data_IF_125415842278
#
_entry.id   IF_125415842278
#
_cell.length_a   1.000
_cell.length_b   1.000
_cell.length_c   1.000
_cell.angle_alpha   90.00
_cell.angle_beta   90.00
_cell.angle_gamma   90.00
#
_symmetry.space_group_name_H-M   'P 1'
#
loop_
_entity.id
_entity.type
_entity.pdbx_description
1 polymer ?
#
# COMPACT_ATOMS: atom_id res chain seq x y z
N UNK A 1 -0.07 0.17 -31.73
CA UNK A 1 -0.67 -0.25 -30.78
C UNK A 1 -0.01 0.61 -29.25
N UNK A 2 -0.44 1.79 -29.17
CA UNK A 2 0.57 2.33 -28.85
C UNK A 2 0.87 1.42 -26.58
N UNK A 3 2.02 1.50 -26.33
CA UNK A 3 2.59 1.62 -25.52
C UNK A 3 1.85 1.73 -24.01
N UNK A 4 0.68 1.19 -23.49
CA UNK A 4 0.26 2.44 -22.61
C UNK A 4 0.36 1.86 -21.30
N UNK A 5 1.92 1.19 -21.01
CA UNK A 5 2.50 1.52 -19.54
C UNK A 5 2.60 2.77 -19.06
N UNK A 6 2.59 3.45 -19.70
CA UNK A 6 2.71 4.93 -18.65
C UNK A 6 1.32 5.16 -17.76
N UNK A 7 0.15 4.57 -18.57
CA UNK A 7 -0.73 5.07 -18.06
C UNK A 7 -1.11 4.17 -16.90
N UNK A 8 -0.60 3.05 -16.80
CA UNK A 8 -0.74 1.85 -15.28
C UNK A 8 0.34 2.73 -14.65
N UNK A 9 1.66 3.11 -15.14
CA UNK A 9 2.73 3.75 -14.28
C UNK A 9 1.41 4.90 -13.50
N UNK A 10 1.16 5.84 -14.41
CA UNK A 10 0.68 7.44 -13.95
C UNK A 10 -0.65 7.19 -12.43
N UNK A 11 -1.64 5.72 -12.88
CA UNK A 11 -2.49 5.82 -12.12
C UNK A 11 -2.02 5.23 -10.96
N UNK A 12 -0.74 4.16 -11.40
CA UNK A 12 -0.49 3.80 -9.46
C UNK A 12 0.75 5.08 -8.83
N UNK A 13 0.81 5.80 -9.66
CA UNK A 13 1.56 6.76 -9.00
C UNK A 13 0.57 7.94 -8.25
N UNK A 14 -0.69 8.23 -9.01
CA UNK A 14 -1.43 8.80 -8.57
C UNK A 14 -2.04 8.12 -6.77
N UNK A 15 -2.57 6.60 -7.45
CA UNK A 15 -3.19 5.78 -5.93
C UNK A 15 -1.78 6.03 -5.10
N UNK A 16 -0.91 6.19 -5.43
CA UNK A 16 0.36 5.93 -3.94
C UNK A 16 0.33 6.89 -2.95
N UNK A 17 -0.08 8.51 -3.59
CA UNK A 17 -1.02 9.36 -2.95
C UNK A 17 -1.23 8.75 -1.10
N UNK A 18 -2.66 8.09 -1.56
CA UNK A 18 -3.72 7.82 -0.63
C UNK A 18 -2.87 7.05 -0.12
N UNK A 19 -2.45 5.96 -0.54
CA UNK A 19 -1.53 4.72 -0.37
C UNK A 19 -0.83 4.32 0.91
N UNK A 20 -0.02 5.72 1.27
CA UNK A 20 0.65 6.40 1.85
C UNK A 20 -0.34 5.87 3.51
N UNK A 21 -1.41 6.42 3.56
CA UNK A 21 -2.15 6.27 4.90
C UNK A 21 -2.16 5.08 5.11
N UNK A 22 -2.98 3.80 4.12
CA UNK A 22 -2.72 1.79 4.86
C UNK A 22 -1.63 1.88 4.54
N UNK A 23 -0.18 2.26 3.77
CA UNK A 23 1.20 1.73 4.39
C UNK A 23 1.39 2.28 5.24
N UNK A 24 1.48 3.20 5.94
CA UNK A 24 1.82 3.84 7.12
C UNK A 24 1.34 3.33 8.42
N UNK A 25 -0.37 3.12 8.25
CA UNK A 25 -0.78 1.90 9.30
C UNK A 25 -0.69 0.56 9.28
N UNK A 26 -0.38 0.01 8.54
CA UNK A 26 0.44 -1.48 8.49
C UNK A 26 1.45 -1.39 8.93
N UNK A 27 2.58 -0.29 9.06
CA UNK A 27 3.77 0.05 9.55
C UNK A 27 3.76 0.22 10.91
N UNK A 28 2.69 0.78 11.71
CA UNK A 28 2.61 0.91 12.86
C UNK A 28 2.15 -0.09 13.33
N UNK A 29 1.03 -0.71 13.44
CA UNK A 29 0.78 -2.33 13.82
C UNK A 29 1.83 -2.98 13.59
N UNK A 30 2.54 -3.40 12.80
CA UNK A 30 3.17 -4.24 12.77
C UNK A 30 4.72 -4.00 13.75
N UNK A 31 5.07 -2.24 13.65
CA UNK A 31 5.87 -1.69 15.07
C UNK A 31 5.85 -1.91 15.99
N UNK A 32 4.37 -1.80 16.73
CA UNK A 32 4.00 -2.07 17.85
C UNK A 32 3.68 -3.28 18.59
N UNK A 33 3.16 -4.11 17.64
CA UNK A 33 3.04 -5.47 18.09
C UNK A 33 3.72 -6.42 17.59
N UNK A 34 3.92 -6.88 16.24
CA UNK A 34 4.55 -8.53 16.38
C UNK A 34 5.88 -8.26 16.71
N UNK A 35 6.90 -7.03 15.52
CA UNK A 35 8.06 -6.93 15.95
C UNK A 35 8.28 -6.38 17.11
N UNK A 36 7.62 -5.73 18.13
CA UNK A 36 7.13 -5.74 19.37
C UNK A 36 7.90 -7.20 20.40
N UNK A 37 7.07 -7.49 20.08
CA UNK A 37 6.79 -8.96 20.47
C UNK A 37 8.11 -9.66 20.38
N UNK A 38 8.74 -9.72 19.18
CA UNK A 38 9.82 -10.01 18.51
C UNK A 38 10.54 -9.26 19.22
N UNK A 39 10.94 -8.74 20.37
CA UNK A 39 11.92 -7.54 20.47
C UNK A 39 12.51 -6.73 19.53
N UNK A 40 12.40 -6.90 18.32
CA UNK A 40 12.94 -6.21 17.39
C UNK A 40 12.73 -4.34 17.09
N UNK A 41 11.41 -4.11 17.73
CA UNK A 41 11.19 -2.58 18.48
C UNK A 41 10.43 -2.40 19.44
N UNK A 42 10.54 -0.92 19.78
CA UNK A 42 10.17 -1.01 21.23
C UNK A 42 8.59 -0.28 21.18
N UNK A 43 7.61 -1.21 21.98
CA UNK A 43 5.90 -0.32 21.64
C UNK A 43 5.96 0.98 21.94
N UNK A 44 5.01 1.92 21.34
CA UNK A 44 5.22 3.29 21.99
C UNK A 44 4.41 3.35 23.40
N UNK A 45 5.18 3.93 23.80
CA UNK A 45 4.79 4.64 25.50
C UNK A 45 3.68 4.99 25.51
N UNK A 46 3.12 5.41 24.40
CA UNK A 46 1.97 6.47 24.67
C UNK A 46 0.77 5.59 24.15
N UNK A 47 0.98 4.01 23.49
CA UNK A 47 -0.17 3.41 23.44
C UNK A 47 -1.02 2.40 24.25
N UNK A 48 -1.99 3.45 24.45
CA UNK A 48 -2.91 2.47 25.63
C UNK A 48 -4.51 1.57 24.52
N UNK A 49 -4.24 1.90 23.44
CA UNK A 49 -5.40 0.96 22.65
C UNK A 49 -4.50 -0.69 21.94
N UNK A 50 -5.27 -1.46 22.47
CA UNK A 50 -5.09 -2.66 22.25
C UNK A 50 -4.79 -2.90 20.79
N UNK A 51 -4.16 -3.92 20.67
CA UNK A 51 -3.95 -4.47 19.03
C UNK A 51 -5.49 -4.39 18.12
N UNK A 52 -6.54 -5.00 19.00
CA UNK A 52 -7.70 -5.42 18.35
C UNK A 52 -8.39 -3.92 17.76
N UNK A 53 -8.48 -3.01 18.93
CA UNK A 53 -9.06 -1.81 18.09
C UNK A 53 -8.75 -1.24 16.50
N UNK A 54 -6.77 -0.98 16.72
CA UNK A 54 -6.06 -1.35 15.59
C UNK A 54 -6.34 -2.15 14.57
N UNK A 55 -6.88 -3.29 14.71
CA UNK A 55 -7.10 -3.98 13.61
C UNK A 55 -8.36 -3.51 12.97
N UNK A 56 -9.62 -3.38 13.90
CA UNK A 56 -10.96 -2.87 13.41
C UNK A 56 -10.68 -1.57 12.49
N UNK A 57 -9.87 -0.62 12.57
CA UNK A 57 -9.17 0.46 11.78
C UNK A 57 -8.74 0.29 10.27
N UNK A 58 -7.61 -0.99 10.84
CA UNK A 58 -6.21 -1.04 9.64
C UNK A 58 -7.25 -1.65 8.43
N UNK A 59 -8.04 -3.40 8.92
CA UNK A 59 -8.73 -3.71 8.12
C UNK A 59 -9.75 -3.14 7.25
N UNK A 60 -10.43 -2.66 7.74
CA UNK A 60 -11.39 -2.26 6.67
C UNK A 60 -10.60 -0.60 5.71
N UNK A 61 -9.60 -0.05 6.36
CA UNK A 61 -9.08 0.61 5.46
C UNK A 61 -7.88 0.27 4.19
N UNK A 62 -7.52 -0.63 4.54
CA UNK A 62 -6.57 -1.56 3.53
C UNK A 62 -7.18 -2.08 3.10
N UNK A 63 -8.41 -3.22 3.09
CA UNK A 63 -9.69 -3.77 2.02
C UNK A 63 -10.03 -2.55 1.49
N UNK A 64 -10.57 -2.01 1.63
CA UNK A 64 -11.36 -0.33 0.75
C UNK A 64 -10.29 -0.37 -0.05
N UNK A 65 -9.23 0.21 0.33
CA UNK A 65 -7.84 0.89 -0.50
C UNK A 65 -7.87 -0.06 -1.44
N UNK A 66 -7.52 -1.73 -0.98
CA UNK A 66 -7.32 -2.86 -1.83
C UNK A 66 -8.30 -3.25 -3.05
N UNK A 67 -9.50 -2.90 -2.86
CA UNK A 67 -10.37 -2.91 -3.64
C UNK A 67 -10.54 -2.05 -4.72
N UNK A 68 -10.39 -0.80 -3.92
CA UNK A 68 -10.22 0.61 -5.06
C UNK A 68 -9.34 0.72 -5.82
N UNK A 69 -7.95 0.00 -5.42
CA UNK A 69 -6.82 0.13 -6.32
C UNK A 69 -7.35 -0.99 -7.49
N UNK A 70 -7.71 -2.55 -7.02
CA UNK A 70 -8.21 -3.70 -7.62
C UNK A 70 -8.83 -2.90 -8.96
N UNK A 71 -10.35 -2.64 -8.22
CA UNK A 71 -11.30 -1.68 -9.57
C UNK A 71 -10.07 -0.89 -10.24
N UNK A 72 -9.13 -0.11 -10.11
CA UNK A 72 -8.62 0.79 -11.01
C UNK A 72 -7.88 0.06 -12.15
N UNK A 73 -7.43 -0.77 -11.05
CA UNK A 73 -6.24 -2.02 -12.42
C UNK A 73 -6.80 -2.97 -13.28
N UNK A 74 -7.94 -2.94 -12.95
CA UNK A 74 -8.78 -4.37 -13.60
C UNK A 74 -8.93 -4.17 -15.06
N UNK A 75 -9.80 -2.43 -15.44
CA UNK A 75 -9.42 -1.88 -16.85
C UNK A 75 -8.38 -2.17 -17.65
N UNK A 76 -7.49 -1.55 -16.98
CA UNK A 76 -6.16 -1.44 -17.30
C UNK A 76 -5.36 -2.94 -17.79
N UNK A 77 -5.52 -3.59 -17.18
CA UNK A 77 -4.97 -4.93 -17.54
C UNK A 77 -5.14 -5.55 -18.84
N UNK A 78 -6.89 -5.02 -19.03
CA UNK A 78 -7.21 -5.49 -20.43
C UNK A 78 -6.71 -4.74 -21.09
N UNK A 79 -6.34 -3.78 -21.49
CA UNK A 79 -5.88 -1.88 -22.36
C UNK A 79 -4.63 -2.66 -22.05
N UNK A 80 -3.90 -2.92 -21.80
CA UNK A 80 -2.76 -3.26 -21.63
C UNK A 80 -1.94 -4.27 -22.38
N UNK A 81 -0.82 -4.43 -23.23
CA UNK A 81 0.26 -5.60 -24.25
C UNK A 81 1.12 -6.29 -23.09
N UNK A 82 1.53 -5.89 -21.70
CA UNK A 82 2.48 -6.81 -21.00
C UNK A 82 2.03 -7.62 -20.40
N UNK A 83 2.81 -8.62 -20.12
CA UNK A 83 2.68 -10.03 -19.70
C UNK A 83 2.29 -9.73 -18.04
N UNK A 84 1.42 -10.47 -17.82
CA UNK A 84 0.74 -10.58 -16.61
C UNK A 84 1.42 -10.18 -15.39
N UNK A 85 2.43 -10.63 -15.32
CA UNK A 85 3.42 -10.83 -14.00
C UNK A 85 3.73 -9.57 -13.96
N UNK A 86 4.28 -8.99 -15.35
CA UNK A 86 5.09 -7.58 -15.33
C UNK A 86 4.46 -6.40 -15.01
N UNK A 87 2.96 -6.65 -15.25
CA UNK A 87 1.78 -5.62 -15.15
C UNK A 87 1.18 -5.62 -13.87
N UNK A 88 1.12 -6.72 -12.85
CA UNK A 88 0.52 -6.71 -11.49
C UNK A 88 1.91 -6.20 -10.47
N UNK A 89 3.55 -6.72 -11.14
CA UNK A 89 4.64 -6.02 -10.40
C UNK A 89 4.78 -4.49 -10.12
N UNK A 90 4.15 -3.93 -11.59
CA UNK A 90 4.74 -2.82 -12.06
C UNK A 90 3.21 -1.94 -10.94
N UNK A 91 2.14 -2.54 -10.87
CA UNK A 91 1.00 -1.87 -10.25
C UNK A 91 1.52 -2.20 -8.87
N UNK A 92 1.76 -3.00 -8.50
CA UNK A 92 2.43 -3.11 -7.01
C UNK A 92 3.21 -2.10 -6.45
N UNK A 93 4.51 -2.04 -7.32
CA UNK A 93 5.62 -1.31 -6.75
C UNK A 93 5.70 0.18 -6.67
N UNK A 94 4.93 0.60 -8.05
CA UNK A 94 4.52 1.62 -8.12
C UNK A 94 3.96 2.45 -7.11
N UNK A 95 2.88 2.48 -6.41
CA UNK A 95 2.40 2.78 -5.02
C UNK A 95 2.96 3.44 -3.90
N UNK A 96 4.37 2.62 -4.18
CA UNK A 96 5.40 2.80 -3.03
C UNK A 96 6.32 3.93 -2.89
N UNK A 97 6.42 4.58 -4.18
CA UNK A 97 7.29 5.57 -4.60
C UNK A 97 6.88 6.85 -3.78
N UNK A 98 5.77 7.56 -3.30
CA UNK A 98 5.27 8.77 -2.78
C UNK A 98 6.10 8.47 -1.18
N UNK A 99 5.59 6.99 -0.86
CA UNK A 99 6.24 6.46 0.68
C UNK A 99 7.68 6.82 0.56
N UNK A 100 8.78 6.20 -0.06
CA UNK A 100 9.66 5.89 -0.30
C UNK A 100 10.56 7.54 -0.30
N UNK A 101 9.90 8.39 -1.09
CA UNK A 101 10.30 9.75 -0.71
C UNK A 101 9.92 10.64 0.03
N UNK A 102 8.74 10.20 0.92
CA UNK A 102 8.59 10.66 2.48
C UNK A 102 9.53 10.42 3.43
N UNK A 103 10.30 9.10 3.07
CA UNK A 103 11.46 8.37 3.86
C UNK A 103 12.01 8.99 3.89
N UNK A 104 12.95 9.51 2.86
CA UNK A 104 13.98 10.15 2.03
C UNK A 104 14.31 11.21 2.21
N UNK A 105 12.94 11.80 2.32
CA UNK A 105 13.07 13.51 2.66
C UNK A 105 13.65 13.96 3.71
#
# INVERSE_FOLDING_TARGET
>A
MAKHWWAAFLVNLLLGVPAVVPIWLVWYLVVNWPLAELGWTVREPTENDGMALWLVIVVPVVLAFGLFWWLANAPLRRRTALAPRSFWLLCALVPFLPTAALILM
#
